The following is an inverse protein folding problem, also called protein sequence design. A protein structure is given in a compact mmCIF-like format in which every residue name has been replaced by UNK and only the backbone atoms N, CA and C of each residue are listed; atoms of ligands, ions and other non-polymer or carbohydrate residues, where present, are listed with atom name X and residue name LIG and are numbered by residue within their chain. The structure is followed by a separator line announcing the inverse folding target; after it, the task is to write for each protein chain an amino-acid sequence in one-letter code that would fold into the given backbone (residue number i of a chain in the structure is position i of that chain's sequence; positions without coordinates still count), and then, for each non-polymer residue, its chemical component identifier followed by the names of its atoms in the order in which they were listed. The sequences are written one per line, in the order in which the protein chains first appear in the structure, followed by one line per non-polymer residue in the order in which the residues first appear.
data_IF_611594167947
#
_entry.id   IF_611594167947
#
_cell.length_a   1.000
_cell.length_b   1.000
_cell.length_c   1.000
_cell.angle_alpha   90.00
_cell.angle_beta   90.00
_cell.angle_gamma   90.00
#
_symmetry.space_group_name_H-M   'P 1'
#
loop_
_entity.id
_entity.type
_entity.pdbx_description
1 polymer ?
#
# COMPACT_ATOMS: atom_id res chain seq x y z
N UNK A 1 -38.95 -13.92 -19.26
CA UNK A 1 -38.10 -14.42 -18.33
C UNK A 1 -37.19 -13.38 -18.06
N UNK A 2 -37.25 -12.34 -17.11
CA UNK A 2 -36.19 -11.49 -17.31
C UNK A 2 -34.50 -11.74 -16.45
N UNK A 3 -33.91 -11.47 -17.34
CA UNK A 3 -32.69 -11.83 -16.93
C UNK A 3 -32.14 -11.09 -14.81
N UNK A 4 -31.88 -12.08 -14.26
CA UNK A 4 -31.01 -11.38 -12.70
C UNK A 4 -30.24 -10.50 -13.18
N UNK A 5 -30.32 -9.30 -12.90
CA UNK A 5 -29.46 -8.07 -12.77
C UNK A 5 -28.65 -8.46 -11.39
N UNK A 6 -27.36 -9.24 -11.70
CA UNK A 6 -26.41 -9.46 -10.49
C UNK A 6 -25.62 -7.80 -10.26
N UNK A 7 -26.16 -7.71 -9.51
CA UNK A 7 -25.79 -5.76 -8.81
C UNK A 7 -24.40 -6.58 -8.37
N UNK A 8 -23.23 -5.55 -9.34
CA UNK A 8 -21.73 -5.61 -9.41
C UNK A 8 -21.96 -4.50 -8.21
N UNK A 9 -21.39 -5.45 -7.14
CA UNK A 9 -20.59 -4.25 -6.05
C UNK A 9 -20.12 -3.56 -6.20
N UNK A 10 -20.02 -2.31 -6.94
CA UNK A 10 -19.31 -0.96 -7.25
C UNK A 10 -18.57 -0.28 -5.85
N UNK A 11 -17.39 -0.98 -6.23
CA UNK A 11 -16.50 -0.96 -4.87
C UNK A 11 -16.08 0.78 -4.96
N UNK A 12 -17.04 1.39 -4.28
CA UNK A 12 -17.18 2.91 -4.28
C UNK A 12 -15.72 3.22 -4.64
N UNK A 13 -16.15 4.61 -5.59
CA UNK A 13 -14.61 5.08 -6.53
C UNK A 13 -14.23 5.70 -5.48
N UNK A 14 -12.62 5.38 -5.49
CA UNK A 14 -11.90 6.25 -4.65
C UNK A 14 -12.03 7.50 -5.23
N UNK A 15 -11.90 8.52 -4.24
CA UNK A 15 -12.12 10.09 -4.83
C UNK A 15 -10.39 10.47 -5.04
N UNK A 16 -10.24 10.11 -6.35
CA UNK A 16 -8.76 10.64 -6.57
C UNK A 16 -8.73 12.46 -6.71
N UNK A 17 -9.84 13.05 -7.10
CA UNK A 17 -10.20 14.48 -6.54
C UNK A 17 -9.66 14.80 -5.55
N UNK A 18 -9.49 14.18 -4.52
CA UNK A 18 -8.96 14.66 -2.95
C UNK A 18 -7.32 13.99 -2.99
N UNK A 19 -6.82 13.55 -3.75
CA UNK A 19 -5.43 12.81 -3.37
C UNK A 19 -4.51 14.56 -3.97
N UNK A 20 -3.76 14.61 -3.18
CA UNK A 20 -2.72 15.71 -2.99
C UNK A 20 -1.61 15.06 -2.42
N UNK A 21 -0.53 15.43 -3.43
CA UNK A 21 0.93 15.25 -3.21
C UNK A 21 1.52 16.25 -2.46
N UNK A 22 2.06 15.99 -0.86
CA UNK A 22 2.22 16.82 0.01
C UNK A 22 4.14 16.43 0.12
N UNK A 23 4.49 17.43 0.67
CA UNK A 23 6.11 17.57 1.29
C UNK A 23 6.08 16.82 2.22
N UNK A 24 7.41 15.42 2.56
CA UNK A 24 7.20 15.21 3.74
C UNK A 24 6.87 15.83 4.97
N UNK A 25 7.40 16.72 4.95
CA UNK A 25 6.89 17.84 6.81
C UNK A 25 5.24 17.92 6.95
N UNK A 26 4.88 18.13 5.74
CA UNK A 26 3.32 18.81 5.50
C UNK A 26 2.62 17.69 5.87
N UNK A 27 3.33 16.29 5.57
CA UNK A 27 2.71 15.21 5.94
C UNK A 27 2.67 14.41 6.75
N UNK A 28 3.74 14.83 7.69
CA UNK A 28 4.58 14.83 8.94
C UNK A 28 3.79 15.50 9.92
N UNK A 29 2.48 15.94 10.03
CA UNK A 29 1.75 16.69 11.07
C UNK A 29 1.10 16.23 12.40
N UNK A 30 1.21 14.85 12.40
CA UNK A 30 0.31 13.86 13.60
C UNK A 30 -1.04 14.43 14.06
N UNK A 31 -2.04 15.25 12.95
CA UNK A 31 -2.80 15.55 13.23
C UNK A 31 -3.93 14.32 12.10
N UNK A 32 -3.44 13.69 10.87
CA UNK A 32 -3.74 12.89 10.35
C UNK A 32 -3.56 11.34 10.70
N UNK A 33 -4.25 10.56 9.97
CA UNK A 33 -4.02 9.02 10.19
C UNK A 33 -2.70 8.80 8.75
N UNK A 34 -1.32 8.31 9.21
CA UNK A 34 -0.76 8.27 8.38
C UNK A 34 -0.46 6.73 8.53
N UNK A 35 -0.30 6.27 7.34
CA UNK A 35 0.11 5.16 6.99
C UNK A 35 1.69 5.05 6.09
N UNK A 36 2.22 4.21 6.16
CA UNK A 36 3.54 3.95 5.36
C UNK A 36 3.58 2.84 4.71
N UNK A 37 4.08 2.56 3.57
CA UNK A 37 4.39 1.38 2.89
C UNK A 37 5.73 1.22 1.95
N UNK A 38 6.16 0.17 2.14
CA UNK A 38 7.58 0.20 1.21
C UNK A 38 7.09 -0.63 -0.38
N UNK A 39 7.93 -0.05 -1.21
CA UNK A 39 8.46 -0.70 -2.30
C UNK A 39 9.51 -1.47 -2.52
N UNK A 40 9.67 -2.94 -1.92
CA UNK A 40 10.88 -3.55 -1.93
C UNK A 40 10.69 -4.21 -3.41
N UNK A 41 11.75 -3.89 -4.05
CA UNK A 41 12.36 -4.64 -5.55
C UNK A 41 13.80 -5.06 -5.51
N UNK A 42 13.74 -5.89 -6.58
CA UNK A 42 15.46 -6.31 -7.00
C UNK A 42 15.61 -6.32 -8.50
N UNK A 43 16.60 -5.72 -9.16
CA UNK A 43 16.61 -6.08 -10.84
C UNK A 43 16.91 -7.74 -10.95
N UNK A 44 16.25 -8.10 -11.98
CA UNK A 44 16.50 -9.28 -12.48
C UNK A 44 16.98 -9.83 -14.13
N UNK A 45 17.72 -10.72 -14.59
CA UNK A 45 17.71 -11.08 -15.78
C UNK A 45 17.33 -12.23 -16.50
N UNK A 46 16.47 -12.59 -15.29
CA UNK A 46 15.09 -13.95 -15.96
C UNK A 46 14.19 -13.41 -16.62
N UNK A 47 13.54 -14.27 -17.07
CA UNK A 47 12.98 -14.45 -18.41
C UNK A 47 11.66 -15.12 -18.41
N UNK A 48 10.45 -14.66 -18.29
CA UNK A 48 9.35 -15.62 -18.27
C UNK A 48 8.83 -16.19 -19.60
N UNK A 49 8.62 -17.53 -19.62
CA UNK A 49 8.80 -18.22 -20.60
C UNK A 49 9.46 -18.37 -21.48
N UNK A 50 11.10 -17.82 -20.89
CA UNK A 50 12.11 -17.84 -21.87
C UNK A 50 12.38 -17.04 -23.11
N UNK A 51 11.39 -16.29 -22.89
CA UNK A 51 11.34 -14.92 -23.99
C UNK A 51 11.05 -13.53 -23.37
N UNK A 52 10.06 -13.59 -22.36
CA UNK A 52 10.03 -12.35 -22.26
C UNK A 52 10.54 -12.13 -20.87
N UNK A 53 11.84 -10.36 -20.74
CA UNK A 53 12.38 -10.34 -19.75
C UNK A 53 11.77 -9.49 -18.78
N UNK A 54 12.24 -10.59 -17.78
CA UNK A 54 10.82 -10.13 -16.22
C UNK A 54 12.47 -8.79 -16.34
N UNK A 55 12.12 -7.74 -15.95
CA UNK A 55 12.55 -6.05 -15.80
C UNK A 55 13.46 -6.26 -13.87
N UNK A 56 12.55 -6.48 -13.02
CA UNK A 56 12.69 -6.36 -11.53
C UNK A 56 11.90 -7.62 -10.97
N UNK A 57 12.04 -7.87 -10.07
CA UNK A 57 10.76 -8.54 -9.13
C UNK A 57 10.51 -7.75 -8.34
N UNK A 58 9.02 -7.35 -8.01
CA UNK A 58 8.59 -6.46 -6.95
C UNK A 58 8.26 -7.20 -5.31
N UNK A 59 8.25 -6.33 -4.14
CA UNK A 59 7.40 -7.60 -3.42
C UNK A 59 5.78 -6.83 -3.16
N UNK A 60 4.88 -7.48 -3.08
CA UNK A 60 3.65 -7.10 -2.81
C UNK A 60 2.68 -7.90 -1.96
N UNK A 61 1.70 -8.06 -1.46
CA UNK A 61 1.32 -9.15 -0.16
C UNK A 61 -0.50 -8.92 -0.58
N UNK A 62 -1.16 -10.23 -0.43
CA UNK A 62 -2.49 -9.94 0.17
C UNK A 62 -2.52 -9.59 1.34
N UNK A 63 -3.29 -8.90 1.41
CA UNK A 63 -4.31 -8.78 2.78
C UNK A 63 -5.47 -9.23 3.20
N UNK A 64 -5.98 -9.14 4.47
CA UNK A 64 -6.64 -9.65 4.95
C UNK A 64 -8.12 -9.27 4.79
N UNK A 65 -8.05 -7.68 3.71
CA UNK A 65 -9.22 -7.50 3.14
C UNK A 65 -9.52 -7.91 1.99
N UNK A 66 -8.66 -8.67 1.32
CA UNK A 66 -8.72 -9.80 0.14
C UNK A 66 -8.04 -8.95 -1.21
N UNK A 67 -7.35 -8.16 -0.37
CA UNK A 67 -6.53 -6.48 -1.40
C UNK A 67 -5.62 -7.04 -1.58
N UNK A 68 -4.50 -6.73 -2.84
CA UNK A 68 -3.14 -6.49 -2.93
C UNK A 68 -2.47 -5.05 -2.02
N UNK A 69 -1.80 -5.41 -1.26
CA UNK A 69 -0.64 -3.94 -1.26
C UNK A 69 0.67 -4.08 -1.33
N UNK A 70 1.27 -3.09 -0.62
CA UNK A 70 2.38 -2.91 -0.35
C UNK A 70 2.91 -3.26 1.17
N UNK A 71 3.64 -4.07 1.72
CA UNK A 71 4.31 -4.31 2.63
C UNK A 71 4.02 -2.78 3.57
N UNK A 72 3.64 -2.85 4.91
CA UNK A 72 3.52 -1.65 6.07
C UNK A 72 2.47 -1.55 6.69
N UNK A 73 1.58 -0.17 6.97
CA UNK A 73 0.45 -0.22 7.99
C UNK A 73 0.26 1.55 8.89
N UNK A 74 -0.72 1.30 9.27
CA UNK A 74 -0.54 2.99 9.75
C UNK A 74 0.42 2.51 10.61
N UNK A 75 0.87 3.93 10.56
CA UNK A 75 1.84 4.11 11.73
C UNK A 75 1.46 5.75 12.45
N UNK A 76 0.73 6.24 12.51
CA UNK A 76 0.28 7.02 13.62
C UNK A 76 -0.59 6.16 14.49
N UNK A 77 0.10 6.27 15.46
CA UNK A 77 -0.06 5.13 16.92
C UNK A 77 -0.30 6.59 18.00
N UNK A 78 -0.90 6.99 18.39
CA UNK A 78 -1.23 7.72 19.35
C UNK A 78 -1.04 7.25 20.74
N UNK A 79 -0.42 5.85 20.75
CA UNK A 79 0.07 5.23 22.25
C UNK A 79 1.61 5.68 21.87
N UNK A 80 2.60 6.20 20.91
CA UNK A 80 4.31 6.36 21.36
C UNK A 80 3.79 7.86 20.54
N UNK A 81 3.33 8.53 21.30
CA UNK A 81 4.04 10.13 20.75
C UNK A 81 5.56 10.18 20.80
N UNK A 82 5.81 11.06 19.45
CA UNK A 82 7.47 10.91 18.72
C UNK A 82 7.86 9.82 17.88
N UNK A 83 7.37 9.11 17.17
CA UNK A 83 8.24 8.20 16.78
C UNK A 83 7.54 8.18 15.21
N UNK A 84 8.88 8.52 14.80
CA UNK A 84 9.39 9.01 13.26
C UNK A 84 8.61 8.22 12.51
N UNK A 85 8.01 8.71 10.75
CA UNK A 85 7.56 7.74 9.90
C UNK A 85 8.08 6.04 9.75
N UNK A 86 9.42 6.63 9.88
CA UNK A 86 10.44 5.34 9.65
C UNK A 86 10.36 4.48 10.47
N UNK A 87 10.64 5.06 12.28
CA UNK A 87 10.49 4.15 12.99
C UNK A 87 9.21 3.58 12.75
N UNK A 88 7.87 4.14 12.69
CA UNK A 88 6.69 3.29 12.71
C UNK A 88 6.65 2.33 11.81
N UNK A 89 7.08 2.98 10.63
CA UNK A 89 7.20 1.61 9.46
C UNK A 89 8.09 0.60 9.99
N UNK A 90 9.44 0.50 10.34
CA UNK A 90 10.24 -0.85 11.07
C UNK A 90 9.65 -1.24 11.38
N UNK A 91 8.76 -0.99 13.04
CA UNK A 91 8.48 -1.91 13.41
C UNK A 91 6.78 -2.79 12.89
N UNK A 92 5.88 -1.99 12.16
CA UNK A 92 5.37 -2.69 11.60
C UNK A 92 5.94 -3.77 10.51
N UNK A 93 7.20 -3.66 10.06
CA UNK A 93 7.76 -4.39 9.36
C UNK A 93 8.22 -5.53 9.80
N UNK A 94 8.51 -5.51 11.39
CA UNK A 94 8.58 -6.96 12.28
C UNK A 94 8.20 -7.56 12.37
N UNK A 95 6.54 -6.92 12.72
CA UNK A 95 5.51 -7.53 12.98
C UNK A 95 4.53 -8.66 12.21
N UNK A 96 4.85 -8.34 10.74
CA UNK A 96 4.14 -9.37 9.66
C UNK A 96 5.32 -10.50 9.39
#
# INVERSE_FOLDING_TARGET
MSRPQHGSATAAEFPWDQVQQLDYQDANTGSIVQACHAMIFAKTEAKFVSQLPCKAWVLMQMRFDGKLGFPGGVVSDQAIPDTTLEDGLNVKWRRN
#
